data_IF_554910081931
#
_entry.id   IF_554910081931
#
_cell.length_a   1.000
_cell.length_b   1.000
_cell.length_c   1.000
_cell.angle_alpha   90.00
_cell.angle_beta   90.00
_cell.angle_gamma   90.00
#
_symmetry.space_group_name_H-M   'P 1'
#
loop_
_entity.id
_entity.type
_entity.pdbx_description
1 polymer ?
#
# COMPACT_ATOMS: atom_id res chain seq x y z
N UNK A 1 -10.51 6.50 -17.36
CA UNK A 1 -10.92 7.47 -16.89
C UNK A 1 -11.59 8.65 -18.60
N UNK A 2 -12.42 9.43 -18.47
CA UNK A 2 -12.54 10.13 -19.48
C UNK A 2 -11.36 11.45 -19.66
N UNK A 3 -10.74 11.25 -18.65
CA UNK A 3 -9.19 12.67 -18.74
C UNK A 3 -7.93 11.64 -18.70
N UNK A 4 -8.19 10.22 -19.38
CA UNK A 4 -7.01 9.82 -19.68
C UNK A 4 -6.28 9.90 -20.81
N UNK A 5 -4.95 10.17 -20.83
CA UNK A 5 -4.55 10.39 -22.27
C UNK A 5 -4.29 12.11 -22.54
N UNK A 6 -5.48 12.66 -22.09
CA UNK A 6 -5.60 14.33 -22.71
C UNK A 6 -4.32 15.24 -21.56
N UNK A 7 -3.88 16.27 -22.61
CA UNK A 7 -2.84 17.35 -21.87
C UNK A 7 -4.02 17.92 -21.19
N UNK A 8 -3.48 18.18 -20.25
CA UNK A 8 -4.00 19.46 -19.28
C UNK A 8 -3.18 20.39 -18.84
N UNK A 9 -2.89 21.65 -20.08
CA UNK A 9 -1.80 22.13 -20.64
C UNK A 9 -2.16 23.91 -19.47
N UNK A 10 -3.07 23.90 -18.48
CA UNK A 10 -3.14 24.99 -17.98
C UNK A 10 -2.91 24.35 -16.05
N UNK A 11 -3.09 23.02 -16.10
CA UNK A 11 -2.81 22.63 -14.18
C UNK A 11 -1.67 22.66 -13.46
N UNK A 12 -0.56 22.94 -14.77
CA UNK A 12 0.76 23.55 -13.81
C UNK A 12 1.13 24.75 -13.62
N UNK A 13 0.51 25.68 -14.53
CA UNK A 13 0.49 26.96 -13.60
C UNK A 13 -0.83 27.03 -12.73
N UNK A 14 -1.61 26.71 -12.46
CA UNK A 14 -2.44 26.63 -11.57
C UNK A 14 -2.26 26.07 -10.22
N UNK A 15 -1.64 25.05 -9.97
CA UNK A 15 -0.41 24.33 -9.14
C UNK A 15 0.72 25.01 -8.65
N UNK A 16 1.22 25.77 -9.37
CA UNK A 16 2.49 26.42 -8.94
C UNK A 16 1.57 28.28 -8.13
N UNK A 17 0.78 28.34 -8.81
CA UNK A 17 0.22 29.85 -8.25
C UNK A 17 -0.65 29.25 -6.98
N UNK A 18 -1.20 28.46 -7.23
CA UNK A 18 -2.21 28.35 -5.84
C UNK A 18 -1.11 27.97 -4.58
N UNK A 19 -0.25 26.91 -5.24
CA UNK A 19 0.51 26.45 -3.73
C UNK A 19 1.92 27.56 -3.13
N UNK A 20 2.22 27.89 -4.65
CA UNK A 20 3.38 28.81 -4.32
C UNK A 20 4.85 27.92 -4.71
N UNK A 21 4.70 26.69 -5.54
CA UNK A 21 5.60 25.64 -5.26
C UNK A 21 6.21 25.41 -7.22
N UNK A 22 7.47 25.28 -6.63
CA UNK A 22 8.42 24.57 -8.02
C UNK A 22 8.17 23.21 -8.37
N UNK A 23 7.93 22.80 -10.00
CA UNK A 23 7.61 21.17 -10.21
C UNK A 23 8.63 20.84 -10.29
N UNK A 24 10.06 21.67 -9.95
CA UNK A 24 11.11 21.15 -9.84
C UNK A 24 12.06 20.46 -8.93
N UNK A 25 11.38 20.67 -7.83
CA UNK A 25 11.47 19.67 -6.43
C UNK A 25 10.61 18.79 -6.43
N UNK A 26 11.22 17.59 -6.45
CA UNK A 26 10.73 16.12 -6.11
C UNK A 26 11.47 15.44 -5.37
N UNK A 27 10.24 14.51 -4.44
CA UNK A 27 11.09 14.10 -3.45
C UNK A 27 10.59 12.64 -3.78
N UNK A 28 12.13 11.61 -3.54
CA UNK A 28 11.82 10.35 -3.98
C UNK A 28 10.97 9.03 -2.76
N UNK A 29 10.42 8.24 -3.37
CA UNK A 29 9.45 7.79 -2.80
C UNK A 29 9.84 6.09 -2.46
N UNK A 30 9.50 4.72 -2.00
CA UNK A 30 9.07 4.20 -2.08
C UNK A 30 8.93 3.54 -3.09
N UNK A 31 9.27 2.89 -4.45
CA UNK A 31 8.61 2.26 -5.48
C UNK A 31 7.56 1.61 -5.37
N UNK A 32 8.37 -0.08 -4.69
CA UNK A 32 7.64 -1.03 -4.39
C UNK A 32 7.88 -1.42 -2.71
N UNK A 33 6.83 -2.32 -2.40
CA UNK A 33 7.15 -2.72 -0.89
C UNK A 33 8.61 -4.05 -1.06
N UNK A 34 9.27 -3.24 0.38
CA UNK A 34 10.47 -4.11 0.48
C UNK A 34 9.99 -5.57 1.52
N UNK A 35 9.60 -6.66 1.30
CA UNK A 35 9.45 -7.77 2.07
C UNK A 35 10.18 -7.77 3.46
N UNK A 36 11.45 -7.57 3.32
CA UNK A 36 12.55 -7.68 4.49
C UNK A 36 11.86 -6.59 5.70
N UNK A 37 11.37 -5.20 4.93
CA UNK A 37 10.58 -4.42 6.21
C UNK A 37 9.51 -4.96 6.66
N UNK A 38 8.99 -6.18 6.54
CA UNK A 38 7.39 -6.43 6.88
C UNK A 38 7.61 -6.63 8.31
N UNK A 39 6.77 -6.51 9.23
CA UNK A 39 6.43 -7.74 10.30
C UNK A 39 6.23 -9.31 9.88
N UNK A 40 7.06 -10.69 10.32
CA UNK A 40 7.04 -12.36 10.39
C UNK A 40 5.11 -11.55 10.19
N UNK A 41 4.77 -13.03 9.94
CA UNK A 41 3.48 -13.47 9.72
C UNK A 41 3.65 -14.53 10.95
N UNK A 42 2.46 -14.10 11.94
CA UNK A 42 2.57 -15.22 13.23
C UNK A 42 0.92 -15.78 12.77
N UNK A 43 0.81 -16.97 13.32
CA UNK A 43 0.01 -18.06 12.64
C UNK A 43 -0.06 -19.60 13.13
N UNK A 44 -0.65 -20.04 14.23
CA UNK A 44 -1.04 -21.32 14.85
C UNK A 44 -0.83 -21.96 13.91
N UNK A 45 -0.11 -23.57 14.28
CA UNK A 45 -0.20 -24.44 12.97
C UNK A 45 -1.56 -25.18 12.99
N UNK A 46 -1.99 -25.63 14.17
CA UNK A 46 -3.34 -26.30 14.22
C UNK A 46 -4.32 -25.66 13.59
N UNK A 47 -4.65 -24.09 13.77
CA UNK A 47 -5.68 -23.13 12.85
C UNK A 47 -4.92 -23.37 11.71
N UNK A 48 -3.48 -23.68 11.06
CA UNK A 48 -3.25 -23.43 9.10
C UNK A 48 -3.67 -24.79 9.24
N UNK A 49 -4.09 -25.69 9.70
CA UNK A 49 -3.97 -27.28 9.39
C UNK A 49 -5.55 -27.32 8.98
N UNK A 50 -6.45 -26.74 10.33
CA UNK A 50 -8.39 -26.49 10.28
C UNK A 50 -8.85 -25.90 8.56
N UNK A 51 -7.73 -24.94 8.75
CA UNK A 51 -7.81 -23.50 7.63
C UNK A 51 -7.67 -24.19 6.17
N UNK A 52 -6.78 -25.68 5.63
CA UNK A 52 -6.70 -26.20 4.95
C UNK A 52 -7.57 -26.83 4.43
N UNK A 53 -8.14 -27.29 5.44
CA UNK A 53 -9.36 -28.13 5.69
C UNK A 53 -10.80 -28.21 4.75
N UNK A 54 -11.05 -26.32 4.77
CA UNK A 54 -12.01 -25.72 4.78
C UNK A 54 -12.06 -25.35 3.19
N UNK A 55 -10.78 -25.49 2.51
CA UNK A 55 -10.35 -24.88 1.29
C UNK A 55 -11.01 -23.93 0.82
N UNK A 56 -10.72 -22.66 2.01
CA UNK A 56 -10.43 -21.15 1.73
C UNK A 56 -9.22 -21.10 1.40
N UNK A 57 -9.28 -20.16 0.44
CA UNK A 57 -7.57 -19.65 -0.18
C UNK A 57 -7.31 -18.13 0.95
N UNK A 58 -6.01 -18.58 1.00
CA UNK A 58 -5.10 -18.05 2.21
C UNK A 58 -4.07 -17.45 1.62
N UNK A 59 -3.44 -16.47 2.05
CA UNK A 59 -2.13 -16.05 2.02
C UNK A 59 -1.20 -15.44 3.11
N UNK A 60 -0.28 -15.51 3.27
CA UNK A 60 0.87 -15.19 4.41
C UNK A 60 1.98 -14.09 3.37
N UNK A 61 1.68 -13.58 2.39
CA UNK A 61 2.56 -13.13 1.67
C UNK A 61 2.78 -11.69 2.19
N UNK A 62 3.66 -11.16 1.92
CA UNK A 62 4.41 -9.53 2.74
C UNK A 62 3.07 -8.57 2.16
N UNK A 63 2.66 -8.60 0.44
CA UNK A 63 2.32 -7.70 0.04
C UNK A 63 0.85 -7.93 -0.34
N UNK A 64 -0.01 -8.85 0.17
CA UNK A 64 -1.37 -9.39 0.68
C UNK A 64 -1.44 -8.61 1.53
N UNK A 65 -0.61 -8.56 2.63
CA UNK A 65 -0.91 -8.70 3.91
C UNK A 65 -0.87 -7.09 3.93
N UNK A 66 0.31 -6.09 3.60
CA UNK A 66 0.64 -4.60 3.73
C UNK A 66 -1.11 -4.20 2.63
N UNK A 67 -1.02 -4.66 1.43
CA UNK A 67 -2.31 -4.19 0.85
C UNK A 67 -3.70 -3.86 1.66
N UNK A 68 -3.97 -4.96 2.37
CA UNK A 68 -4.82 -4.56 3.39
C UNK A 68 -4.39 -4.43 4.48
N UNK A 69 -3.61 -3.50 4.73
CA UNK A 69 -3.22 -3.12 6.32
C UNK A 69 -3.59 -1.53 6.23
N UNK A 70 -4.46 -1.39 4.84
CA UNK A 70 -4.28 0.63 5.17
C UNK A 70 -5.69 0.95 4.55
N UNK A 71 -6.33 2.18 4.98
CA UNK A 71 -7.47 2.44 3.78
C UNK A 71 -6.86 3.98 2.86
N UNK A 72 -7.19 4.80 2.95
CA UNK A 72 -6.48 6.15 1.98
C UNK A 72 -6.03 7.50 2.85
N UNK A 73 -6.22 7.59 4.09
CA UNK A 73 -6.06 8.13 4.71
C UNK A 73 -4.31 9.08 4.66
N UNK A 74 -4.11 10.38 4.42
CA UNK A 74 -2.94 10.86 4.28
C UNK A 74 -1.67 10.51 5.05
N UNK A 75 -2.07 9.99 6.36
CA UNK A 75 -1.09 9.27 7.46
C UNK A 75 -0.51 8.00 6.72
N UNK A 76 -1.15 7.06 6.57
CA UNK A 76 -1.50 5.83 5.67
C UNK A 76 -0.83 5.95 4.60
N UNK A 77 -1.33 6.27 3.72
CA UNK A 77 -0.76 6.37 2.17
C UNK A 77 0.56 7.48 2.00
N UNK A 78 1.70 7.85 3.25
CA UNK A 78 2.40 8.85 3.91
C UNK A 78 3.31 7.57 4.11
N UNK A 79 2.56 6.69 4.95
CA UNK A 79 3.59 5.43 5.78
C UNK A 79 4.11 4.44 4.58
N UNK A 80 3.16 4.31 3.42
CA UNK A 80 3.30 3.19 2.42
C UNK A 80 4.91 3.83 1.36
N UNK A 81 4.68 5.27 1.67
CA UNK A 81 5.63 5.58 0.08
C UNK A 81 6.97 6.23 1.26
N UNK A 82 7.07 6.56 2.54
CA UNK A 82 8.25 6.65 3.23
C UNK A 82 8.06 5.56 4.61
N UNK A 83 8.15 4.74 5.08
CA UNK A 83 8.00 3.66 5.82
C UNK A 83 7.16 2.78 6.25
N UNK A 84 6.80 2.10 7.28
CA UNK A 84 6.18 0.84 7.26
C UNK A 84 5.46 0.90 8.92
N UNK A 85 4.07 0.35 8.36
CA UNK A 85 3.01 -0.05 9.36
C UNK A 85 3.56 -0.94 10.70
N UNK A 86 3.49 -0.43 12.00
CA UNK A 86 4.12 -1.11 12.74
C UNK A 86 3.44 -2.45 13.13
N UNK A 87 2.06 -2.50 12.48
CA UNK A 87 1.30 -3.73 12.69
C UNK A 87 0.24 -3.87 11.32
N UNK A 88 0.58 -4.74 10.63
CA UNK A 88 -0.43 -5.68 9.80
C UNK A 88 -1.05 -7.22 9.51
N UNK A 89 -2.11 -7.42 9.19
CA UNK A 89 -2.82 -9.02 9.23
C UNK A 89 -1.61 -10.05 8.73
N UNK A 90 -1.63 -10.77 9.92
CA UNK A 90 -0.69 -12.18 10.01
C UNK A 90 -1.24 -12.93 8.44
N UNK A 91 -2.46 -13.10 8.41
CA UNK A 91 -2.99 -13.79 7.53
C UNK A 91 -4.07 -12.96 6.44
N UNK A 92 -4.25 -13.50 5.19
CA UNK A 92 -5.53 -13.11 4.21
C UNK A 92 -6.06 -13.98 4.05
N UNK A 93 -7.43 -14.13 4.37
CA UNK A 93 -8.21 -15.21 3.93
C UNK A 93 -8.95 -14.41 2.80
N UNK A 94 -9.76 -15.11 1.61
CA UNK A 94 -10.37 -15.12 0.64
C UNK A 94 -12.11 -16.31 1.02
N UNK A 95 -13.22 -15.91 1.76
CA UNK A 95 -13.93 -16.91 1.52
C UNK A 95 -15.32 -16.83 0.55
#
# INVERSE_FOLDING_TARGET
>A
YPLSGMILPTFKDWIQNTLGVSLEHKTTSKPSLNPSDTPPSIVNEDFLHDLKETSISYSQEADDRVFRAHGHCLHEIFLLREGMFQRIPDIVLWP
#
